data_IF_591429253457
#
_entry.id   IF_591429253457
#
_cell.length_a   1.000
_cell.length_b   1.000
_cell.length_c   1.000
_cell.angle_alpha   90.00
_cell.angle_beta   90.00
_cell.angle_gamma   90.00
#
_symmetry.space_group_name_H-M   'P 1'
#
loop_
_entity.id
_entity.type
_entity.pdbx_description
1 polymer ?
#
# COMPACT_ATOMS: atom_id res chain seq x y z
N UNK A 1 13.68 -3.91 -8.55
CA UNK A 1 12.37 -4.10 -7.31
C UNK A 1 12.81 -3.26 -6.17
N UNK A 2 12.01 -2.66 -5.52
CA UNK A 2 12.07 -2.21 -4.27
C UNK A 2 11.22 -3.05 -3.42
N UNK A 3 11.64 -3.16 -1.92
CA UNK A 3 11.25 -4.47 -0.82
C UNK A 3 10.28 -2.99 -0.14
N UNK A 4 8.93 -3.69 -0.30
CA UNK A 4 7.59 -2.54 0.46
C UNK A 4 6.71 -3.76 1.62
N UNK A 5 6.42 -2.76 1.90
CA UNK A 5 5.59 -2.71 3.40
C UNK A 5 4.56 -4.08 3.04
N UNK A 6 3.85 -4.41 1.70
CA UNK A 6 3.28 -5.32 1.34
C UNK A 6 4.12 -6.80 1.59
N UNK A 7 5.17 -6.31 1.22
CA UNK A 7 6.21 -7.75 1.03
C UNK A 7 6.67 -7.98 2.20
N UNK A 8 6.75 -7.12 3.20
CA UNK A 8 7.33 -7.16 4.67
C UNK A 8 6.41 -8.19 5.26
N UNK A 9 4.76 -8.18 5.03
CA UNK A 9 3.24 -8.38 5.82
C UNK A 9 2.87 -9.91 5.18
N UNK A 10 3.21 -9.74 3.36
CA UNK A 10 3.06 -10.95 3.09
C UNK A 10 3.99 -12.30 3.54
N UNK A 11 5.14 -11.89 4.01
CA UNK A 11 6.12 -12.51 4.74
C UNK A 11 6.26 -12.92 6.76
N UNK A 12 5.18 -11.67 7.15
CA UNK A 12 5.11 -12.20 8.19
C UNK A 12 3.65 -13.38 8.32
N UNK A 13 2.89 -12.90 7.56
CA UNK A 13 1.61 -13.94 7.75
C UNK A 13 2.28 -15.52 6.78
N UNK A 14 2.80 -15.30 6.07
CA UNK A 14 3.43 -16.69 5.03
C UNK A 14 4.32 -17.85 6.38
N UNK A 15 5.60 -16.64 7.41
CA UNK A 15 6.20 -17.32 8.23
C UNK A 15 5.38 -17.57 9.13
N UNK A 16 4.22 -17.03 10.07
CA UNK A 16 3.23 -17.61 10.66
C UNK A 16 2.54 -18.65 10.84
N UNK A 17 2.13 -19.35 9.46
CA UNK A 17 1.60 -20.20 8.98
C UNK A 17 2.83 -21.44 8.94
N UNK A 18 3.96 -21.22 8.20
CA UNK A 18 5.41 -22.12 8.21
C UNK A 18 5.52 -22.17 9.58
N UNK A 19 5.57 -21.37 10.38
CA UNK A 19 6.34 -21.82 11.64
C UNK A 19 5.73 -21.51 12.82
N UNK A 20 4.42 -22.39 12.86
CA UNK A 20 2.90 -22.21 13.76
C UNK A 20 3.51 -23.44 14.75
N UNK A 21 4.41 -24.08 14.02
CA UNK A 21 4.70 -25.63 15.02
C UNK A 21 6.27 -25.73 16.03
N UNK A 22 6.70 -24.15 15.33
CA UNK A 22 8.60 -24.14 15.71
C UNK A 22 8.81 -24.08 16.91
N UNK A 23 7.68 -23.32 17.82
CA UNK A 23 8.43 -22.68 18.91
C UNK A 23 8.90 -21.13 18.84
N UNK A 24 9.57 -20.87 18.19
CA UNK A 24 9.89 -19.63 17.40
C UNK A 24 8.77 -18.42 17.32
N UNK A 25 8.71 -17.17 17.82
CA UNK A 25 8.04 -15.55 17.49
C UNK A 25 9.08 -15.24 16.15
N UNK A 26 10.06 -15.42 15.99
CA UNK A 26 10.76 -14.56 14.96
C UNK A 26 11.41 -15.42 13.70
N UNK A 27 11.98 -14.90 12.83
CA UNK A 27 12.79 -15.72 11.86
C UNK A 27 13.95 -14.69 10.85
N UNK A 28 14.93 -14.90 10.55
CA UNK A 28 15.85 -14.20 9.83
C UNK A 28 15.25 -13.77 8.47
N UNK A 29 15.44 -12.77 8.14
CA UNK A 29 14.90 -11.85 6.89
C UNK A 29 16.74 -11.53 6.14
N UNK A 30 16.54 -11.04 4.87
CA UNK A 30 17.92 -11.56 4.16
C UNK A 30 18.30 -9.92 4.04
N UNK A 31 18.33 -9.01 5.00
CA UNK A 31 18.33 -7.45 5.45
C UNK A 31 19.45 -7.23 6.57
N UNK A 32 20.62 -7.29 6.09
CA UNK A 32 22.08 -7.28 7.13
C UNK A 32 22.82 -6.10 7.08
N UNK A 33 23.70 -5.55 7.98
CA UNK A 33 24.91 -4.93 8.00
C UNK A 33 26.26 -5.52 7.28
N UNK A 34 26.22 -6.76 7.28
CA UNK A 34 27.57 -7.87 7.22
C UNK A 34 28.23 -7.26 5.71
N UNK A 35 27.59 -7.03 4.58
CA UNK A 35 28.14 -6.54 3.67
C UNK A 35 28.62 -5.08 3.19
N UNK A 36 27.87 -4.41 4.45
CA UNK A 36 28.62 -2.83 4.68
C UNK A 36 29.75 -2.29 5.02
N UNK A 37 30.53 -1.75 4.28
CA UNK A 37 31.74 -0.95 4.54
C UNK A 37 32.32 -0.53 6.04
N UNK A 38 31.23 0.00 6.59
CA UNK A 38 30.87 0.61 7.84
C UNK A 38 30.81 -0.12 9.10
N UNK A 39 30.03 -1.63 8.45
CA UNK A 39 29.60 -2.73 9.55
C UNK A 39 27.89 -2.48 10.37
N UNK A 40 27.34 -1.47 9.68
CA UNK A 40 26.42 -0.28 10.25
C UNK A 40 25.06 -0.09 9.51
N UNK A 41 25.62 -0.38 8.01
CA UNK A 41 25.09 0.29 7.27
C UNK A 41 23.81 -0.87 6.81
N UNK A 42 22.32 -1.13 7.01
CA UNK A 42 21.43 -2.51 6.76
C UNK A 42 21.33 -2.29 5.11
N UNK A 43 21.39 -3.55 4.37
CA UNK A 43 21.04 -3.92 2.90
C UNK A 43 20.75 -5.30 2.65
N UNK A 44 19.60 -5.49 1.32
CA UNK A 44 18.93 -6.23 1.51
C UNK A 44 20.10 -7.27 0.74
N UNK A 45 20.65 -8.99 0.86
CA UNK A 45 21.76 -9.55 0.67
C UNK A 45 21.69 -9.75 -0.89
N UNK A 46 20.32 -9.59 -1.65
CA UNK A 46 19.92 -9.91 -2.83
C UNK A 46 20.13 -8.44 -3.53
N UNK A 47 20.34 -7.16 -3.06
CA UNK A 47 20.65 -5.63 -3.51
C UNK A 47 19.54 -5.31 -4.04
N UNK A 48 18.76 -5.75 -3.27
CA UNK A 48 16.67 -4.77 -3.89
C UNK A 48 17.50 -3.67 -3.06
N UNK A 49 16.46 -2.57 -3.55
CA UNK A 49 16.63 -1.35 -2.43
C UNK A 49 15.30 -1.49 -2.42
N UNK A 50 14.92 -0.52 -0.66
CA UNK A 50 14.11 -0.48 0.29
C UNK A 50 13.70 1.06 0.40
N UNK A 51 12.49 1.82 0.26
CA UNK A 51 12.12 2.94 0.83
C UNK A 51 11.65 2.61 2.61
N UNK A 52 11.10 1.29 2.68
CA UNK A 52 10.29 1.07 3.74
C UNK A 52 11.33 0.97 4.92
N UNK A 53 11.08 1.44 6.05
CA UNK A 53 11.42 1.31 6.73
C UNK A 53 10.76 -0.06 8.07
N UNK A 54 11.01 -1.23 7.94
CA UNK A 54 10.31 -1.75 9.17
C UNK A 54 11.15 -1.94 10.66
N UNK A 55 11.93 -1.18 11.12
CA UNK A 55 12.81 -1.50 12.12
C UNK A 55 11.69 -1.44 13.65
N UNK A 56 11.81 -2.10 14.37
CA UNK A 56 11.31 -1.90 15.64
C UNK A 56 11.55 -0.32 16.36
N UNK A 57 10.89 -0.03 17.91
CA UNK A 57 11.42 0.98 18.11
C UNK A 57 12.50 0.98 18.96
N UNK A 58 13.60 1.54 18.60
CA UNK A 58 14.97 1.65 19.47
C UNK A 58 15.93 0.41 18.42
N UNK A 59 15.48 -0.54 17.48
CA UNK A 59 16.42 -0.63 16.51
C UNK A 59 17.26 0.12 15.34
N UNK A 60 17.71 -0.09 14.35
CA UNK A 60 19.13 -1.19 14.88
C UNK A 60 19.77 -1.07 16.33
N UNK A 61 19.75 -1.98 16.73
CA UNK A 61 21.15 -2.23 18.15
C UNK A 61 22.42 -2.15 17.68
N UNK A 62 23.34 -1.64 18.18
CA UNK A 62 24.70 -1.72 18.07
C UNK A 62 25.38 -3.25 18.25
N UNK A 63 25.95 -3.90 17.47
CA UNK A 63 26.72 -4.71 17.21
C UNK A 63 25.85 -6.42 16.85
N UNK A 64 24.86 -6.19 16.53
CA UNK A 64 24.01 -7.15 15.78
C UNK A 64 23.95 -7.02 14.20
N UNK A 65 23.88 -7.66 13.30
CA UNK A 65 24.55 -7.32 11.52
C UNK A 65 23.35 -8.05 10.85
N UNK A 66 22.49 -8.81 11.80
CA UNK A 66 21.46 -9.37 10.90
C UNK A 66 19.74 -8.86 11.15
N UNK A 67 19.08 -8.62 10.07
CA UNK A 67 17.61 -8.30 10.84
C UNK A 67 16.66 -9.68 11.37
N UNK A 68 15.82 -10.35 12.43
CA UNK A 68 14.54 -10.33 12.16
C UNK A 68 13.48 -10.06 11.84
N UNK A 69 12.63 -10.72 11.15
CA UNK A 69 11.08 -10.33 11.43
C UNK A 69 10.23 -10.78 12.54
N UNK A 70 9.21 -9.83 13.05
CA UNK A 70 8.84 -10.81 14.14
C UNK A 70 7.39 -11.42 13.62
N UNK A 71 7.24 -12.04 14.14
CA UNK A 71 5.70 -12.82 13.28
C UNK A 71 4.54 -12.11 14.22
N UNK A 72 4.33 -11.50 15.42
CA UNK A 72 3.52 -10.66 16.02
C UNK A 72 2.69 -9.92 14.93
N UNK A 73 3.86 -8.49 14.92
CA UNK A 73 3.53 -7.56 14.18
C UNK A 73 4.72 -7.03 12.97
N UNK A 74 5.23 -7.76 12.44
CA UNK A 74 6.01 -7.60 10.89
C UNK A 74 7.05 -6.84 11.65
N UNK A 75 7.63 -6.43 12.68
CA UNK A 75 8.68 -5.41 12.67
C UNK A 75 9.68 -6.02 12.82
N UNK A 76 11.18 -5.22 12.82
CA UNK A 76 12.35 -6.11 12.26
C UNK A 76 12.97 -5.50 13.83
N UNK A 77 13.67 -6.57 14.49
CA UNK A 77 14.67 -6.82 15.12
C UNK A 77 15.96 -6.99 14.68
N UNK A 78 17.45 -6.30 15.50
CA UNK A 78 18.58 -6.82 15.02
C UNK A 78 18.47 -8.27 15.92
N UNK A 79 19.82 -9.40 15.13
CA UNK A 79 19.93 -10.62 16.38
C UNK A 79 21.67 -10.84 15.58
N UNK A 80 22.45 -11.52 16.40
CA UNK A 80 22.98 -12.17 15.92
C UNK A 80 23.85 -13.11 14.90
N UNK A 81 23.79 -12.75 13.85
CA UNK A 81 24.41 -13.66 12.25
C UNK A 81 24.84 -15.11 12.94
N UNK A 82 25.28 -15.26 13.56
CA UNK A 82 25.67 -16.86 13.79
C UNK A 82 25.08 -17.25 15.12
N UNK A 83 23.78 -17.24 15.03
CA UNK A 83 22.80 -17.78 15.97
C UNK A 83 21.89 -18.98 15.06
N UNK A 84 21.30 -19.73 15.58
CA UNK A 84 20.75 -20.62 14.92
C UNK A 84 19.28 -19.98 14.91
N UNK A 85 18.67 -19.50 13.96
CA UNK A 85 17.00 -19.68 13.67
C UNK A 85 16.52 -19.63 12.19
N UNK A 86 15.00 -19.90 12.28
CA UNK A 86 14.59 -19.98 11.31
C UNK A 86 14.70 -18.74 10.09
N UNK A 87 14.82 -19.42 8.91
CA UNK A 87 14.91 -18.17 7.81
C UNK A 87 14.12 -18.08 6.95
N UNK A 88 14.03 -17.20 5.75
CA UNK A 88 12.81 -17.32 4.84
C UNK A 88 13.77 -17.17 3.41
N UNK A 89 13.34 -17.62 2.15
CA UNK A 89 14.29 -17.62 0.95
C UNK A 89 12.70 -16.65 0.04
N UNK A 90 13.74 -16.17 -0.81
CA UNK A 90 13.07 -15.11 -1.72
C UNK A 90 13.64 -16.00 -3.48
N UNK A 91 12.88 -16.47 -3.75
CA UNK A 91 13.55 -16.56 -5.58
C UNK A 91 12.29 -16.90 -6.48
N UNK A 92 12.55 -16.75 -7.82
CA UNK A 92 11.15 -16.74 -9.03
C UNK A 92 10.60 -18.24 -8.66
N UNK A 93 8.96 -17.85 -8.52
CA UNK A 93 8.25 -18.70 -8.55
C UNK A 93 8.40 -20.13 -9.39
N UNK A 94 9.09 -21.29 -9.18
CA UNK A 94 9.15 -22.03 -10.15
C UNK A 94 7.55 -22.92 -11.32
N UNK A 95 8.08 -22.48 -12.39
CA UNK A 95 7.09 -22.40 -13.36
C UNK A 95 6.33 -21.13 -13.61
N UNK A 96 6.67 -19.82 -13.12
CA UNK A 96 5.96 -18.66 -13.57
C UNK A 96 7.18 -17.75 -14.10
N UNK A 97 7.30 -17.48 -15.28
CA UNK A 97 7.82 -16.40 -15.27
C UNK A 97 7.51 -15.26 -15.30
N UNK A 98 7.81 -14.66 -14.75
CA UNK A 98 8.21 -12.94 -13.86
C UNK A 98 7.72 -12.54 -15.46
N UNK A 99 7.35 -11.39 -15.84
CA UNK A 99 7.35 -10.27 -16.78
C UNK A 99 8.44 -9.64 -16.39
N UNK A 100 9.58 -9.37 -16.90
CA UNK A 100 10.23 -8.03 -16.69
C UNK A 100 9.25 -6.84 -16.42
N UNK A 101 9.81 -6.11 -15.48
CA UNK A 101 9.51 -4.78 -15.55
C UNK A 101 9.57 -3.98 -16.87
N UNK A 102 9.15 -2.87 -17.09
CA UNK A 102 8.84 -2.54 -17.99
C UNK A 102 10.27 -1.95 -18.32
N UNK A 103 11.14 -2.15 -19.04
CA UNK A 103 12.43 -1.24 -19.64
C UNK A 103 12.07 0.06 -19.72
N UNK A 104 12.50 0.87 -19.14
CA UNK A 104 12.60 2.33 -19.25
C UNK A 104 13.34 2.59 -20.61
N UNK A 105 12.63 2.78 -21.56
CA UNK A 105 12.90 3.28 -23.13
C UNK A 105 12.30 4.60 -23.21
N UNK A 106 12.60 5.87 -23.45
CA UNK A 106 12.13 7.27 -23.11
C UNK A 106 11.34 7.79 -24.46
N UNK A 107 10.42 8.52 -23.71
CA UNK A 107 9.77 10.20 -24.64
C UNK A 107 8.91 10.25 -23.99
N UNK A 108 8.95 12.01 -23.77
CA UNK A 108 7.56 12.45 -22.83
C UNK A 108 6.32 12.15 -23.51
N UNK A 109 5.75 10.92 -22.79
CA UNK A 109 4.48 10.79 -23.01
C UNK A 109 3.75 10.75 -22.06
N UNK A 110 3.06 10.93 -21.04
CA UNK A 110 2.08 10.67 -20.16
C UNK A 110 1.91 9.62 -19.18
N UNK A 111 3.09 9.37 -17.93
CA UNK A 111 2.57 8.01 -17.67
C UNK A 111 1.54 7.12 -17.47
N UNK A 112 0.24 7.61 -17.55
CA UNK A 112 -0.94 6.41 -17.69
C UNK A 112 -1.05 6.66 -19.14
N UNK A 113 -0.34 6.92 -19.98
CA UNK A 113 -0.69 6.62 -21.41
C UNK A 113 -0.41 4.99 -21.54
N UNK A 114 0.66 4.79 -21.04
CA UNK A 114 1.20 3.51 -20.56
C UNK A 114 0.57 2.31 -20.34
N UNK A 115 -0.26 2.32 -19.15
CA UNK A 115 -1.41 1.18 -18.79
C UNK A 115 -2.13 0.76 -19.52
N UNK A 116 -1.86 -0.57 -19.55
CA UNK A 116 -3.19 -1.47 -20.03
C UNK A 116 -4.33 -0.99 -19.58
N UNK A 117 -5.45 -1.07 -20.74
CA UNK A 117 -7.13 -0.28 -20.09
C UNK A 117 -7.87 -2.01 -19.51
N UNK A 118 -8.60 -1.29 -18.95
CA UNK A 118 -10.05 -2.82 -18.34
C UNK A 118 -11.38 -2.10 -18.37
N UNK A 119 -11.96 -2.71 -18.35
CA UNK A 119 -13.53 -2.37 -18.07
C UNK A 119 -13.63 -3.30 -16.20
N UNK A 120 -14.53 -2.48 -15.27
CA UNK A 120 -14.26 -2.68 -14.06
C UNK A 120 -15.78 -2.22 -13.52
N UNK A 121 -16.85 -3.30 -13.07
CA UNK A 121 -18.24 -2.52 -13.10
C UNK A 121 -18.72 -1.69 -14.06
N UNK A 122 -18.82 -1.81 -15.34
CA UNK A 122 -19.07 -1.01 -16.29
C UNK A 122 -18.19 0.16 -16.69
N UNK A 123 -17.34 0.50 -15.78
CA UNK A 123 -16.49 2.17 -16.07
C UNK A 123 -14.69 1.61 -16.44
N UNK A 124 -14.75 2.62 -17.39
CA UNK A 124 -12.91 2.63 -17.66
C UNK A 124 -12.28 2.43 -16.13
N UNK A 125 -11.54 1.77 -16.91
CA UNK A 125 -10.29 1.29 -15.54
C UNK A 125 -8.67 1.20 -16.21
N UNK A 126 -8.27 0.91 -15.75
CA UNK A 126 -6.21 0.53 -16.00
C UNK A 126 -5.89 0.07 -14.70
N UNK A 127 -5.20 -0.92 -15.66
CA UNK A 127 -4.70 -2.20 -15.20
C UNK A 127 -3.57 -1.63 -14.09
N UNK A 128 -3.72 -1.53 -12.62
CA UNK A 128 -2.18 -1.35 -12.33
C UNK A 128 -1.11 -2.85 -12.28
N UNK A 129 0.09 -2.75 -13.11
CA UNK A 129 1.17 -4.25 -13.48
C UNK A 129 1.24 -4.78 -12.69
N UNK A 130 1.96 -3.96 -11.60
CA UNK A 130 2.64 -5.31 -10.48
C UNK A 130 1.48 -6.14 -9.58
N UNK A 131 0.47 -5.70 -9.75
CA UNK A 131 -0.92 -6.94 -9.07
C UNK A 131 -1.65 -7.40 -10.47
N UNK A 132 -1.89 -6.52 -11.80
CA UNK A 132 -2.70 -7.48 -12.70
C UNK A 132 -4.22 -6.64 -12.31
N UNK A 133 -4.49 -5.82 -11.19
CA UNK A 133 -5.91 -6.06 -10.83
C UNK A 133 -6.28 -4.47 -11.52
N UNK A 134 -7.57 -4.39 -11.69
CA UNK A 134 -8.33 -3.24 -12.58
C UNK A 134 -8.64 -2.32 -11.67
N UNK A 135 -8.46 -0.94 -11.92
CA UNK A 135 -8.84 0.30 -10.69
C UNK A 135 -9.83 1.07 -11.55
N UNK A 136 -11.30 1.61 -11.25
CA UNK A 136 -11.72 2.32 -12.04
C UNK A 136 -12.51 2.92 -10.74
N UNK A 137 -12.57 4.26 -11.39
CA UNK A 137 -13.14 5.88 -10.50
C UNK A 137 -15.03 5.27 -10.99
N UNK A 138 -15.76 5.54 -9.98
CA UNK A 138 -16.96 5.28 -10.11
C UNK A 138 -17.65 6.80 -9.26
N UNK A 139 -18.66 7.18 -10.00
CA UNK A 139 -19.49 8.31 -9.35
C UNK A 139 -20.92 8.21 -8.40
N UNK A 140 -20.87 8.71 -7.36
CA UNK A 140 -21.78 8.45 -6.35
C UNK A 140 -22.97 8.29 -7.02
N UNK A 141 -23.81 7.51 -6.75
CA UNK A 141 -25.39 7.55 -7.62
C UNK A 141 -26.49 8.81 -7.16
N UNK A 142 -26.32 8.49 -5.52
CA UNK A 142 -27.26 9.06 -4.56
C UNK A 142 -26.70 9.33 -3.26
N UNK A 143 -27.02 10.35 -2.56
CA UNK A 143 -26.56 10.26 -0.92
C UNK A 143 -26.28 9.34 -0.10
N UNK A 144 -26.92 8.44 -0.24
CA UNK A 144 -26.92 7.28 0.23
C UNK A 144 -25.59 6.80 0.91
N UNK A 145 -24.40 6.49 0.00
CA UNK A 145 -23.60 6.46 0.88
C UNK A 145 -22.88 5.02 1.22
N UNK A 146 -23.16 3.92 0.29
CA UNK A 146 -22.54 2.74 0.73
C UNK A 146 -22.43 2.29 -0.58
N UNK A 147 -22.66 2.70 -1.69
CA UNK A 147 -22.13 1.81 -2.85
C UNK A 147 -20.56 1.17 -3.12
N UNK A 148 -19.75 2.33 -2.54
CA UNK A 148 -18.02 2.39 -2.69
C UNK A 148 -18.10 1.24 -1.64
N UNK A 149 -18.46 0.84 -0.99
CA UNK A 149 -18.55 -0.36 0.06
C UNK A 149 -18.46 -2.00 -0.71
N UNK A 150 -18.96 -1.78 -1.77
CA UNK A 150 -19.20 -2.81 -2.78
C UNK A 150 -17.88 -2.86 -3.63
N UNK A 151 -17.35 -2.00 -3.45
CA UNK A 151 -16.28 -1.55 -4.89
C UNK A 151 -14.45 -1.88 -3.99
N UNK A 152 -14.34 -2.34 -3.12
CA UNK A 152 -13.09 -2.89 -2.53
C UNK A 152 -12.10 -2.14 -2.68
N UNK A 153 -12.22 -0.80 -2.85
CA UNK A 153 -11.04 0.26 -2.78
C UNK A 153 -10.20 -0.04 -1.80
N UNK A 154 -8.80 -0.55 -2.26
CA UNK A 154 -7.61 -1.01 -1.49
C UNK A 154 -6.66 -0.14 -1.60
N UNK A 155 -5.32 0.28 -1.28
CA UNK A 155 -4.32 0.52 -1.36
C UNK A 155 -3.03 0.37 -0.14
N UNK A 156 -2.17 -0.72 -0.96
CA UNK A 156 -1.00 -1.53 -0.42
C UNK A 156 0.13 -1.00 -0.55
N UNK A 157 0.82 0.17 -1.55
CA UNK A 157 1.82 0.45 -1.49
C UNK A 157 2.01 2.05 -2.15
N UNK A 158 3.28 2.50 -1.62
CA UNK A 158 3.40 4.24 -2.54
C UNK A 158 2.83 3.98 -3.82
N UNK A 159 3.39 2.95 -4.43
CA UNK A 159 3.40 2.85 -6.01
C UNK A 159 2.05 2.48 -6.56
N UNK A 160 1.08 1.85 -5.83
CA UNK A 160 -0.25 1.80 -6.17
C UNK A 160 -0.93 3.21 -5.74
N UNK A 161 -0.80 3.65 -4.79
CA UNK A 161 -1.08 5.13 -4.14
C UNK A 161 -0.95 6.27 -5.03
N UNK A 162 0.56 6.20 -5.21
CA UNK A 162 0.91 7.14 -7.11
C UNK A 162 0.04 6.97 -8.13
N UNK A 163 -0.10 5.67 -8.15
CA UNK A 163 -0.79 5.40 -9.97
C UNK A 163 -2.29 5.96 -9.85
N UNK A 164 -3.22 5.73 -8.47
CA UNK A 164 -4.37 5.93 -8.25
C UNK A 164 -4.50 7.49 -8.17
N UNK A 165 -3.36 7.65 -7.39
CA UNK A 165 -3.95 9.55 -7.53
C UNK A 165 -3.37 10.19 -8.55
N UNK A 166 -2.63 9.44 -9.41
CA UNK A 166 -2.82 9.95 -10.83
C UNK A 166 -3.38 9.81 -12.20
N UNK A 167 -4.40 8.70 -11.47
CA UNK A 167 -5.99 8.41 -12.67
C UNK A 167 -7.10 9.27 -12.21
N UNK A 168 -7.20 9.70 -11.05
CA UNK A 168 -8.21 10.66 -10.19
C UNK A 168 -7.95 11.76 -10.90
N UNK A 169 -6.36 12.06 -11.01
CA UNK A 169 -6.55 13.61 -11.80
C UNK A 169 -7.00 14.02 -12.94
N UNK A 170 -6.13 12.64 -13.75
CA UNK A 170 -6.78 12.75 -15.31
C UNK A 170 -8.32 13.09 -15.46
N UNK A 171 -8.71 11.57 -14.41
CA UNK A 171 -10.62 11.69 -15.06
C UNK A 171 -10.99 12.98 -14.35
N UNK A 172 -10.45 14.22 -13.75
CA UNK A 172 -11.12 15.13 -13.39
C UNK A 172 -11.05 16.27 -14.37
N UNK A 173 -9.79 15.74 -15.21
CA UNK A 173 -9.27 16.77 -15.79
C UNK A 173 -10.28 16.75 -17.17
N UNK A 174 -10.90 15.52 -17.47
CA UNK A 174 -11.43 15.35 -18.66
C UNK A 174 -12.94 16.16 -18.17
N UNK A 175 -13.80 15.93 -17.03
CA UNK A 175 -14.45 15.66 -16.12
C UNK A 175 -14.82 17.23 -15.68
N UNK A 176 -13.93 18.21 -16.11
CA UNK A 176 -14.05 19.96 -15.63
C UNK A 176 -13.62 20.00 -13.48
N UNK A 177 -13.34 19.32 -13.32
CA UNK A 177 -14.00 19.57 -11.67
C UNK A 177 -12.83 20.31 -11.21
N UNK A 178 -12.44 20.92 -12.06
CA UNK A 178 -10.92 21.91 -11.41
C UNK A 178 -11.20 23.34 -11.63
N UNK A 179 -12.25 23.92 -11.44
CA UNK A 179 -13.08 25.11 -11.37
C UNK A 179 -13.93 25.31 -10.23
N UNK A 180 -13.60 26.10 -8.94
CA UNK A 180 -12.34 26.99 -8.76
C UNK A 180 -11.24 25.87 -7.58
N UNK A 181 -11.58 24.94 -7.69
CA UNK A 181 -10.60 24.17 -6.60
C UNK A 181 -9.35 23.73 -7.38
N UNK A 182 -8.39 23.21 -5.97
CA UNK A 182 -7.07 23.57 -5.95
C UNK A 182 -6.85 21.48 -5.51
N UNK A 183 -7.58 21.75 -4.97
CA UNK A 183 -7.31 20.34 -3.84
C UNK A 183 -8.91 19.13 -4.06
N UNK A 184 -8.29 17.98 -4.29
CA UNK A 184 -9.37 17.31 -4.32
C UNK A 184 -9.45 15.87 -3.79
N UNK A 185 -10.66 15.34 -3.54
CA UNK A 185 -10.92 14.20 -2.64
C UNK A 185 -11.90 13.32 -3.66
N UNK A 186 -11.51 11.56 -3.10
CA UNK A 186 -11.97 10.74 -3.64
C UNK A 186 -12.24 9.65 -2.73
N UNK A 187 -13.32 9.06 -2.38
CA UNK A 187 -13.15 7.63 -1.49
C UNK A 187 -12.44 6.91 -2.02
N UNK A 188 -11.90 5.96 -0.90
CA UNK A 188 -10.85 4.77 -1.37
C UNK A 188 -11.82 3.45 -0.76
N UNK A 189 -12.03 3.44 0.31
CA UNK A 189 -12.72 2.23 1.01
C UNK A 189 -12.69 2.32 2.74
N UNK A 190 -13.24 1.02 3.47
CA UNK A 190 -13.34 1.50 4.58
C UNK A 190 -12.78 0.66 5.40
N UNK A 191 -12.23 0.99 6.82
CA UNK A 191 -11.40 0.41 7.91
C UNK A 191 -12.10 -0.16 8.84
N UNK A 192 -11.69 -1.57 9.56
CA UNK A 192 -12.40 -1.40 10.64
C UNK A 192 -11.25 -2.68 11.38
N UNK A 193 -11.38 -3.15 12.77
CA UNK A 193 -10.47 -3.16 13.54
C UNK A 193 -11.24 -4.57 14.48
N UNK A 194 -11.37 -6.11 13.75
CA UNK A 194 -11.98 -6.89 14.70
C UNK A 194 -11.13 -7.64 15.61
N UNK A 195 -10.11 -6.63 16.33
CA UNK A 195 -9.54 -7.05 17.71
C UNK A 195 -8.42 -7.91 17.97
N UNK A 196 -7.32 -7.96 16.36
CA UNK A 196 -6.34 -8.30 16.32
C UNK A 196 -4.97 -7.71 15.56
N UNK A 197 -5.74 -6.65 14.70
CA UNK A 197 -5.26 -6.18 13.47
C UNK A 197 -6.53 -4.91 12.67
N UNK A 198 -5.84 -4.26 11.40
CA UNK A 198 -6.57 -3.29 11.04
C UNK A 198 -6.82 -3.72 9.40
N UNK A 199 -7.62 -3.82 9.14
CA UNK A 199 -8.26 -4.37 7.94
C UNK A 199 -9.33 -3.43 7.21
N UNK A 200 -8.98 -3.73 5.77
CA UNK A 200 -9.79 -2.94 5.02
C UNK A 200 -11.30 -3.98 4.99
N UNK A 201 -12.29 -3.02 5.52
CA UNK A 201 -14.12 -3.42 5.90
C UNK A 201 -14.48 -4.36 4.94
N UNK A 202 -14.39 -4.21 3.45
CA UNK A 202 -15.24 -4.66 2.17
C UNK A 202 -14.64 -6.11 1.82
N UNK A 203 -12.92 -6.40 2.28
CA UNK A 203 -12.49 -7.73 1.69
C UNK A 203 -11.63 -8.26 2.71
N UNK A 204 -11.55 -8.00 3.75
CA UNK A 204 -10.36 -8.16 4.94
C UNK A 204 -9.27 -8.14 4.59
N UNK A 205 -8.69 -7.81 3.43
CA UNK A 205 -6.93 -7.39 3.02
C UNK A 205 -6.52 -6.60 4.15
N UNK A 206 -5.10 -6.75 4.87
CA UNK A 206 -4.57 -6.05 5.84
C UNK A 206 -4.86 -4.30 5.44
N UNK A 207 -4.69 -3.68 6.40
CA UNK A 207 -4.82 -2.06 6.21
C UNK A 207 -3.52 -2.21 6.40
N UNK A 208 -2.66 -2.24 5.72
CA UNK A 208 -1.19 -2.60 5.50
C UNK A 208 -0.20 -1.03 4.94
N UNK A 209 -1.00 -0.01 4.52
CA UNK A 209 -0.49 0.88 3.80
C UNK A 209 -1.23 2.77 3.95
N UNK A 210 -0.92 3.45 4.47
CA UNK A 210 -1.45 4.66 4.98
C UNK A 210 -0.41 6.02 4.88
N UNK A 211 -1.22 7.14 4.74
CA UNK A 211 -0.67 8.17 4.33
C UNK A 211 -1.25 9.33 5.16
N UNK A 212 -0.23 10.17 5.90
CA UNK A 212 -0.17 11.08 6.97
C UNK A 212 -0.60 10.92 8.05
N UNK A 213 -1.36 11.35 9.07
CA UNK A 213 -1.83 10.91 10.69
C UNK A 213 -3.04 10.02 10.64
N UNK A 214 -3.72 9.35 9.04
CA UNK A 214 -4.19 8.77 9.26
C UNK A 214 -4.25 7.46 10.09
N UNK A 215 -2.67 7.03 10.57
CA UNK A 215 -2.31 6.05 11.22
C UNK A 215 -3.02 5.75 12.26
N UNK A 216 -2.91 4.55 12.75
CA UNK A 216 -3.24 3.85 14.34
C UNK A 216 -4.88 4.16 15.12
N UNK A 217 -4.88 4.90 14.81
CA UNK A 217 -6.30 5.90 15.58
C UNK A 217 -7.37 5.20 14.51
N UNK A 218 -7.65 5.38 13.34
CA UNK A 218 -9.33 4.68 12.61
C UNK A 218 -8.98 3.40 12.65
N UNK A 219 -8.05 2.59 13.52
CA UNK A 219 -7.80 1.38 13.83
C UNK A 219 -8.21 1.35 15.24
N UNK A 220 -8.42 1.95 16.34
CA UNK A 220 -9.27 2.25 17.20
C UNK A 220 -10.19 2.55 17.70
N UNK A 221 -11.39 3.16 17.04
CA UNK A 221 -12.31 3.69 16.95
C UNK A 221 -13.62 2.62 16.80
N UNK A 222 -13.17 1.43 16.52
CA UNK A 222 -14.62 0.09 16.60
C UNK A 222 -15.77 0.79 15.45
N UNK A 223 -15.47 1.73 14.92
CA UNK A 223 -16.51 2.01 13.54
C UNK A 223 -16.09 1.77 12.15
N UNK A 224 -16.53 1.56 11.08
CA UNK A 224 -15.98 1.75 10.01
C UNK A 224 -16.12 2.91 9.54
N UNK A 225 -14.71 3.34 9.63
CA UNK A 225 -14.43 4.58 9.31
C UNK A 225 -14.08 4.90 8.15
N UNK A 226 -14.17 5.18 6.85
CA UNK A 226 -14.25 6.04 5.44
C UNK A 226 -12.82 6.25 5.16
N UNK A 227 -11.79 5.85 4.80
CA UNK A 227 -10.56 6.66 3.96
C UNK A 227 -10.64 7.41 2.81
N UNK A 228 -10.68 8.40 2.54
CA UNK A 228 -10.85 9.31 1.84
C UNK A 228 -8.74 9.94 0.93
N UNK A 229 -8.64 9.55 -0.70
CA UNK A 229 -7.41 10.19 -0.82
C UNK A 229 -7.63 11.90 -1.30
N UNK A 230 -6.88 12.80 -0.48
CA UNK A 230 -6.68 14.21 -1.08
C UNK A 230 -5.72 14.53 -1.58
N UNK A 231 -6.02 14.60 -3.19
CA UNK A 231 -5.00 15.18 -4.00
C UNK A 231 -4.52 16.48 -5.15
N UNK A 232 -3.64 17.18 -4.57
CA UNK A 232 -3.43 18.43 -5.21
C UNK A 232 -3.12 18.37 -6.38
N UNK A 233 -3.50 18.97 -7.67
CA UNK A 233 -3.28 19.10 -9.32
C UNK A 233 -2.37 20.04 -9.35
N UNK A 234 -2.36 20.91 -8.74
CA UNK A 234 -1.27 21.66 -9.18
C UNK A 234 0.07 21.09 -8.96
N UNK A 235 0.29 20.86 -7.45
CA UNK A 235 1.75 20.50 -6.80
C UNK A 235 1.78 18.85 -7.24
N UNK A 236 0.67 17.90 -7.62
CA UNK A 236 0.79 16.55 -7.85
C UNK A 236 1.08 16.41 -6.30
N UNK A 237 0.62 16.85 -5.43
CA UNK A 237 1.13 16.14 -4.01
C UNK A 237 -0.22 15.29 -3.76
N UNK A 238 -0.01 14.26 -2.96
CA UNK A 238 -1.59 13.63 -2.82
C UNK A 238 -1.36 13.19 -0.65
N UNK A 239 -2.64 13.22 -0.33
CA UNK A 239 -2.16 12.63 0.86
C UNK A 239 -3.54 11.83 1.65
N UNK A 240 -3.92 11.04 2.87
CA UNK A 240 -5.01 10.82 3.12
C UNK A 240 -5.81 11.13 4.05
N UNK A 241 -7.12 11.19 4.19
CA UNK A 241 -7.55 11.68 5.26
C UNK A 241 -9.18 10.41 5.95
N UNK A 242 -9.78 11.16 7.06
CA UNK A 242 -11.01 10.12 7.09
C UNK A 242 -12.19 11.13 6.63
N UNK A 243 -13.17 10.28 5.88
CA UNK A 243 -14.33 10.58 5.17
C UNK A 243 -15.49 11.76 6.31
N UNK A 244 -15.70 11.42 7.43
CA UNK A 244 -16.68 11.60 8.47
C UNK A 244 -15.66 13.16 9.20
N UNK A 245 -14.19 13.03 9.06
CA UNK A 245 -13.72 14.33 9.95
C UNK A 245 -13.36 15.45 9.20
N UNK A 246 -13.71 15.47 7.68
CA UNK A 246 -12.94 16.29 6.77
C UNK A 246 -14.37 17.22 6.20
N UNK A 247 -15.47 16.46 6.49
CA UNK A 247 -16.15 17.69 5.88
C UNK A 247 -16.29 17.67 3.88
N UNK A 248 -15.78 16.72 3.54
CA UNK A 248 -14.93 17.05 2.18
C UNK A 248 -16.56 16.76 1.07
N UNK A 249 -17.54 16.23 1.75
CA UNK A 249 -18.83 15.85 0.62
C UNK A 249 -19.05 17.68 0.00
N UNK A 250 -18.98 18.65 1.31
CA UNK A 250 -19.55 19.78 1.16
C UNK A 250 -18.35 20.19 0.43
N UNK A 251 -17.32 20.20 0.28
CA UNK A 251 -16.35 21.10 -0.31
C UNK A 251 -16.23 20.34 -1.96
N UNK A 252 -16.30 19.26 -2.03
CA UNK A 252 -16.54 19.15 -3.49
C UNK A 252 -17.71 19.19 -4.25
N UNK A 253 -17.79 19.28 -5.79
CA UNK A 253 -19.15 19.23 -6.08
C UNK A 253 -19.81 18.07 -6.18
N UNK A 254 -20.87 17.81 -6.34
CA UNK A 254 -21.82 16.50 -6.00
C UNK A 254 -21.53 15.95 -7.39
N UNK A 255 -21.30 16.63 -8.42
CA UNK A 255 -20.83 15.73 -9.96
C UNK A 255 -19.99 15.36 -9.86
N UNK A 256 -18.74 15.88 -8.94
CA UNK A 256 -17.28 15.32 -8.69
C UNK A 256 -17.05 14.01 -7.31
N UNK A 257 -18.05 13.81 -6.94
CA UNK A 257 -18.15 12.82 -6.01
C UNK A 257 -17.65 11.40 -6.51
N UNK A 258 -16.27 10.83 -6.25
CA UNK A 258 -16.19 9.40 -7.05
C UNK A 258 -15.45 8.67 -5.81
N UNK A 259 -15.77 7.04 -6.34
CA UNK A 259 -14.74 6.19 -5.18
C UNK A 259 -14.14 5.39 -6.28
N UNK A 260 -12.83 4.86 -5.53
CA UNK A 260 -12.36 4.02 -6.26
C UNK A 260 -13.26 2.52 -6.26
N UNK A 261 -12.97 1.55 -7.19
CA UNK A 261 -13.16 0.31 -7.04
C UNK A 261 -11.96 -0.59 -7.78
N UNK A 262 -11.68 -1.40 -7.15
CA UNK A 262 -10.84 -2.52 -7.56
C UNK A 262 -11.19 -3.79 -7.30
N UNK A 263 -10.52 -4.79 -8.74
CA UNK A 263 -10.96 -6.13 -8.92
C UNK A 263 -10.45 -7.00 -8.02
#
# INVERSE_FOLDING_TARGET
>A
MNFSQYENQFLRATASDAFSASGYSSYLIGYTSLNSEDGKTFQWVDGTKTDFNGWDRGEPSFGNQCAMQRMSDGNWLTHPCNQKMPFVCKGPAKGITTTNAPVSGGTTTDPLHSYQRCQYRGENGLIYPPTGRCYSFHKFSDDTGDEWLQCHGTIHDVKEDEFVARMVVDLFRVWKCFSPFTNFVYAIGAVTSPGSGCQWAVNGESFDYYKGNISQWICMTNVDDGVIGIVNQTTMTWDWGNIDNTGWWSTVPPECHVYLCKS
#
